data_IF_137217022048
#
_entry.id   IF_137217022048
#
_cell.length_a   1.000
_cell.length_b   1.000
_cell.length_c   1.000
_cell.angle_alpha   90.00
_cell.angle_beta   90.00
_cell.angle_gamma   90.00
#
_symmetry.space_group_name_H-M   'P 1'
#
loop_
_entity.id
_entity.type
_entity.pdbx_description
1 polymer ?
#
# COMPACT_ATOMS: atom_id res chain seq x y z
N UNK A 1 24.78 19.20 -15.50
CA UNK A 1 24.00 17.93 -14.87
C UNK A 1 22.73 18.38 -14.35
N UNK A 2 21.74 18.51 -14.84
CA UNK A 2 20.64 19.49 -13.73
C UNK A 2 20.27 18.97 -13.15
N UNK A 3 20.03 17.36 -12.42
CA UNK A 3 19.25 16.88 -11.75
C UNK A 3 20.30 16.44 -10.31
N UNK A 4 21.18 16.58 -9.82
CA UNK A 4 22.24 17.24 -8.76
C UNK A 4 21.85 18.30 -8.04
N UNK A 5 21.55 19.33 -9.32
CA UNK A 5 21.57 21.15 -9.18
C UNK A 5 20.36 20.88 -8.57
N UNK A 6 19.19 20.82 -8.95
CA UNK A 6 17.80 20.63 -8.49
C UNK A 6 17.34 19.68 -7.24
N UNK A 7 17.50 18.80 -7.16
CA UNK A 7 18.22 17.71 -5.90
C UNK A 7 19.06 17.97 -4.53
N UNK A 8 20.52 18.62 -5.22
CA UNK A 8 21.27 18.84 -4.28
C UNK A 8 22.28 17.36 -3.73
N UNK A 9 21.27 16.45 -3.84
CA UNK A 9 22.22 15.08 -3.63
C UNK A 9 21.49 13.73 -4.42
N UNK A 10 22.04 12.82 -4.28
CA UNK A 10 21.62 11.34 -4.90
C UNK A 10 20.68 11.24 -3.18
N UNK A 11 20.74 11.23 -2.47
CA UNK A 11 19.94 10.91 -1.40
C UNK A 11 18.43 11.53 -1.30
N UNK A 12 18.90 12.84 -1.80
CA UNK A 12 17.27 13.80 -2.09
C UNK A 12 16.43 13.50 -3.15
N UNK A 13 17.63 13.21 -4.33
CA UNK A 13 17.01 12.54 -5.47
C UNK A 13 15.86 11.09 -4.95
N UNK A 14 16.46 10.28 -3.83
CA UNK A 14 15.64 8.66 -3.66
C UNK A 14 14.72 9.45 -3.18
N UNK A 15 14.54 10.02 -1.82
CA UNK A 15 13.37 11.09 -1.22
C UNK A 15 11.96 11.44 -2.05
N UNK A 16 12.80 12.67 -3.09
CA UNK A 16 11.66 12.96 -4.25
C UNK A 16 10.93 11.51 -4.70
N UNK A 17 11.58 10.76 -5.42
CA UNK A 17 11.02 9.37 -5.87
C UNK A 17 10.18 8.61 -4.96
N UNK A 18 10.51 8.24 -3.51
CA UNK A 18 9.56 7.97 -2.73
C UNK A 18 8.29 8.55 -2.34
N UNK A 19 8.53 9.82 -2.55
CA UNK A 19 7.39 10.81 -1.99
C UNK A 19 6.24 10.68 -3.16
N UNK A 20 6.94 10.56 -4.90
CA UNK A 20 6.11 10.72 -5.85
C UNK A 20 5.63 9.32 -6.05
N UNK A 21 6.42 8.30 -5.58
CA UNK A 21 5.79 7.00 -5.43
C UNK A 21 4.62 6.98 -4.59
N UNK A 22 4.62 7.45 -3.34
CA UNK A 22 3.10 7.38 -2.42
C UNK A 22 1.98 8.58 -3.57
N UNK A 23 2.91 9.26 -4.08
CA UNK A 23 1.68 10.61 -4.73
C UNK A 23 0.61 9.39 -5.84
N UNK A 24 1.70 9.08 -6.41
CA UNK A 24 1.03 8.04 -7.19
C UNK A 24 -0.26 6.99 -6.62
N UNK A 25 0.33 6.78 -5.64
CA UNK A 25 -0.37 5.45 -4.80
C UNK A 25 -1.50 6.00 -4.48
N UNK A 26 -1.58 7.33 -4.03
CA UNK A 26 -2.84 7.87 -3.46
C UNK A 26 -3.80 7.83 -4.56
N UNK A 27 -3.58 8.53 -5.63
CA UNK A 27 -4.05 9.03 -6.71
C UNK A 27 -4.77 7.50 -7.01
N UNK A 28 -4.24 6.47 -7.45
CA UNK A 28 -4.51 4.96 -7.70
C UNK A 28 -5.95 4.95 -6.95
N UNK A 29 -5.17 4.66 -5.29
CA UNK A 29 -6.10 4.04 -5.00
C UNK A 29 -7.74 5.37 -4.34
N UNK A 30 -7.14 6.52 -4.41
CA UNK A 30 -8.68 7.47 -4.39
C UNK A 30 -9.02 7.35 -5.97
N UNK A 31 -8.64 7.10 -6.90
CA UNK A 31 -9.65 6.82 -7.91
C UNK A 31 -10.87 5.27 -7.93
N UNK A 32 -10.27 4.48 -6.89
CA UNK A 32 -11.60 3.86 -7.14
C UNK A 32 -13.02 4.02 -6.18
N UNK A 33 -13.56 3.81 -7.14
CA UNK A 33 -15.13 4.38 -7.26
C UNK A 33 -16.34 3.85 -5.77
N UNK A 34 -17.20 4.38 -4.69
CA UNK A 34 -17.27 4.52 -3.87
C UNK A 34 -18.63 3.63 -4.05
N UNK A 35 -19.17 2.56 -3.71
CA UNK A 35 -20.60 1.78 -3.72
C UNK A 35 -21.13 1.74 -2.32
N UNK A 36 -22.24 1.28 -2.20
CA UNK A 36 -22.89 0.84 -1.41
C UNK A 36 -22.45 -0.42 -0.38
N UNK A 37 -21.54 -1.08 -0.61
CA UNK A 37 -20.75 -2.05 -0.39
C UNK A 37 -19.16 -1.88 0.24
N UNK A 38 -19.06 -0.85 1.40
CA UNK A 38 -18.10 -0.78 1.45
C UNK A 38 -16.79 -1.70 1.87
N UNK A 39 -17.29 -3.33 2.09
CA UNK A 39 -16.19 -4.32 2.18
C UNK A 39 -15.85 -4.15 1.03
N UNK A 40 -16.53 -4.61 -0.19
CA UNK A 40 -16.27 -4.47 -1.80
C UNK A 40 -15.75 -3.00 -2.02
N UNK A 41 -15.51 -2.31 -1.23
CA UNK A 41 -14.76 -1.36 -1.72
C UNK A 41 -13.38 -0.99 -1.45
N UNK A 42 -13.06 -1.71 -0.14
CA UNK A 42 -12.15 -2.38 0.59
C UNK A 42 -11.00 -2.83 0.24
N UNK A 43 -11.54 -3.48 -0.69
CA UNK A 43 -11.11 -4.85 -1.86
C UNK A 43 -10.82 -4.53 -2.74
N UNK A 44 -11.63 -3.77 -3.63
CA UNK A 44 -11.06 -2.60 -4.43
C UNK A 44 -10.08 -2.28 -4.36
N UNK A 45 -9.79 -0.92 -3.51
CA UNK A 45 -8.56 -0.50 -2.95
C UNK A 45 -7.37 -1.40 -3.09
N UNK A 46 -7.89 -2.63 -2.25
CA UNK A 46 -6.49 -3.36 -2.42
C UNK A 46 -5.83 -3.92 -3.42
N UNK A 47 -7.10 -4.19 -4.39
CA UNK A 47 -6.75 -4.40 -5.91
C UNK A 47 -5.80 -3.42 -6.71
N UNK A 48 -6.22 -2.22 -6.58
CA UNK A 48 -5.48 -1.00 -6.71
C UNK A 48 -4.30 -0.69 -6.43
N UNK A 49 -4.23 -1.17 -5.38
CA UNK A 49 -2.56 -0.60 -4.10
C UNK A 49 -1.70 -1.87 -4.81
N UNK A 50 -2.40 -3.23 -5.32
CA UNK A 50 -1.85 -4.78 -5.71
C UNK A 50 -1.25 -3.97 -7.35
N UNK A 51 -2.04 -3.51 -8.41
CA UNK A 51 -1.87 -3.01 -9.40
C UNK A 51 -0.95 -1.87 -9.42
N UNK A 52 -1.21 -0.83 -8.97
CA UNK A 52 0.42 -0.25 -8.90
C UNK A 52 1.99 -0.55 -8.49
N UNK A 53 1.48 -1.45 -7.47
CA UNK A 53 3.03 -1.86 -7.63
C UNK A 53 3.90 -2.90 -8.24
N UNK A 54 2.66 -3.49 -9.06
CA UNK A 54 3.26 -4.18 -10.59
C UNK A 54 3.32 -3.32 -11.11
N UNK A 55 2.96 -2.60 -11.53
CA UNK A 55 2.82 -1.57 -12.48
C UNK A 55 4.30 -0.40 -12.58
N UNK A 56 4.39 -0.34 -11.20
CA UNK A 56 5.80 0.69 -10.85
C UNK A 56 6.94 -0.18 -9.96
N UNK A 57 7.12 -1.62 -10.46
CA UNK A 57 7.88 -2.36 -9.05
C UNK A 57 8.90 -1.71 -8.55
N UNK A 58 9.91 -0.88 -9.67
CA UNK A 58 11.40 -0.17 -8.66
C UNK A 58 10.69 0.57 -7.57
N UNK A 59 9.70 1.58 -8.19
CA UNK A 59 9.11 3.06 -7.37
C UNK A 59 8.72 2.43 -6.23
N UNK A 60 8.09 1.52 -6.17
CA UNK A 60 7.09 0.47 -4.94
C UNK A 60 8.66 -0.13 -4.30
N UNK A 61 9.30 -0.39 -4.87
CA UNK A 61 10.57 -0.55 -4.02
C UNK A 61 11.51 0.55 -3.17
N UNK A 62 11.40 1.25 -4.22
CA UNK A 62 12.20 2.68 -3.72
C UNK A 62 11.39 3.10 -2.53
N UNK A 63 9.69 3.02 -2.30
CA UNK A 63 8.78 4.30 -1.57
C UNK A 63 9.16 2.98 0.23
N UNK A 64 9.35 2.00 -0.21
CA UNK A 64 9.50 1.46 1.49
C UNK A 64 10.99 0.70 1.54
N UNK A 65 12.06 1.43 0.75
CA UNK A 65 13.35 1.16 1.41
C UNK A 65 13.87 -0.30 1.00
N UNK A 66 13.16 -1.06 0.18
CA UNK A 66 13.57 -2.25 0.09
C UNK A 66 14.77 -2.43 -0.65
N UNK A 67 14.75 -1.80 -1.81
CA UNK A 67 16.29 -1.18 -2.18
C UNK A 67 16.98 -0.59 -1.50
N UNK A 68 18.25 -1.09 -0.91
CA UNK A 68 19.21 -0.58 -0.10
C UNK A 68 19.82 0.93 -0.08
N UNK A 69 18.82 2.45 0.30
CA UNK A 69 18.71 3.18 -0.30
C UNK A 69 19.58 4.06 0.56
N UNK A 70 19.53 3.03 1.82
CA UNK A 70 20.67 3.32 3.20
C UNK A 70 21.89 3.87 2.79
N UNK A 71 22.98 3.08 1.88
CA UNK A 71 23.16 3.47 0.80
C UNK A 71 23.75 4.96 0.45
N UNK A 72 22.46 5.20 -0.21
CA UNK A 72 22.64 6.57 -0.93
C UNK A 72 22.15 8.00 -0.02
N UNK A 73 22.07 7.61 1.20
CA UNK A 73 21.75 8.90 2.03
C UNK A 73 20.58 9.63 2.23
N UNK A 74 19.36 8.99 1.63
CA UNK A 74 18.26 9.59 1.66
C UNK A 74 17.69 9.59 3.43
N UNK A 75 16.71 10.27 3.54
CA UNK A 75 16.02 10.44 4.92
C UNK A 75 14.76 9.64 4.83
N UNK A 76 13.94 9.22 4.07
CA UNK A 76 13.12 8.58 3.36
C UNK A 76 11.96 9.73 2.90
N UNK A 77 10.45 9.08 2.18
CA UNK A 77 9.91 10.08 1.80
C UNK A 77 9.18 11.42 2.47
N UNK A 78 8.73 12.37 1.84
CA UNK A 78 7.52 13.23 2.80
C UNK A 78 6.89 12.47 3.93
N UNK A 79 6.96 13.03 4.78
CA UNK A 79 5.97 12.59 5.75
C UNK A 79 4.58 12.42 5.77
N UNK A 80 4.36 13.53 5.58
CA UNK A 80 2.47 13.91 5.45
C UNK A 80 2.13 13.33 4.38
N UNK A 81 3.04 13.03 3.10
CA UNK A 81 2.48 12.09 1.41
C UNK A 81 2.27 10.84 2.00
N UNK A 82 3.43 9.87 2.52
CA UNK A 82 3.38 8.77 2.80
C UNK A 82 2.00 8.52 4.23
N UNK A 83 1.94 9.73 5.22
CA UNK A 83 0.72 9.01 5.89
C UNK A 83 0.14 9.46 5.85
N UNK A 84 -0.01 10.47 4.48
CA UNK A 84 -2.07 10.81 4.01
C UNK A 84 -2.13 9.38 2.85
N UNK A 85 -1.38 8.96 2.66
CA UNK A 85 -1.46 7.34 2.02
C UNK A 85 -2.22 6.62 2.84
N UNK A 86 -1.77 6.08 4.05
CA UNK A 86 -2.46 5.22 5.06
C UNK A 86 -3.77 5.84 5.71
N UNK A 87 -3.95 7.58 5.95
CA UNK A 87 -4.86 8.21 6.13
C UNK A 87 -6.18 7.44 5.16
N UNK A 88 -5.99 7.30 4.10
CA UNK A 88 -7.16 6.99 2.78
C UNK A 88 -7.50 5.30 3.15
N UNK A 89 -6.51 4.96 3.11
CA UNK A 89 -6.79 3.35 4.09
C UNK A 89 -7.76 3.17 5.28
N UNK A 90 -7.12 4.20 6.02
CA UNK A 90 -8.27 4.17 7.44
C UNK A 90 -9.41 4.69 7.39
N UNK A 91 -9.51 5.65 6.53
CA UNK A 91 -10.99 5.98 6.06
C UNK A 91 -11.94 4.88 5.45
N UNK A 92 -11.51 4.57 4.60
CA UNK A 92 -12.26 2.89 3.90
C UNK A 92 -12.57 2.01 5.44
N UNK A 93 -11.64 1.83 6.06
CA UNK A 93 -11.58 1.31 6.77
C UNK A 93 -13.11 1.38 7.86
N UNK A 94 -13.16 2.97 8.43
CA UNK A 94 -13.76 3.31 9.19
C UNK A 94 -15.02 3.48 8.74
N UNK A 95 -15.58 3.84 7.32
CA UNK A 95 -16.43 3.62 6.32
C UNK A 95 -16.99 2.34 6.54
N UNK A 96 -16.15 0.98 6.22
CA UNK A 96 -16.80 -0.17 6.57
C UNK A 96 -16.87 -0.71 7.65
N UNK A 97 -16.55 -0.12 9.00
CA UNK A 97 -17.06 0.04 10.72
C UNK A 97 -18.79 0.27 10.67
N UNK A 98 -18.44 1.59 10.13
CA UNK A 98 -20.11 2.59 10.18
C UNK A 98 -21.16 2.02 9.38
N UNK A 99 -20.74 1.35 8.56
CA UNK A 99 -21.76 0.62 7.72
C UNK A 99 -21.99 -0.18 8.62
N UNK A 100 -21.43 -1.00 9.55
CA UNK A 100 -21.46 -2.31 10.16
C UNK A 100 -20.60 -3.72 9.81
N UNK A 101 -20.30 -3.82 8.29
CA UNK A 101 -19.22 -4.42 7.64
C UNK A 101 -18.26 -4.93 8.72
N UNK A 102 -17.87 -4.53 9.93
CA UNK A 102 -16.69 -4.64 9.96
C UNK A 102 -16.95 -4.14 11.87
N UNK A 103 -16.73 -5.31 12.57
CA UNK A 103 -16.63 -4.52 14.30
C UNK A 103 -16.34 -3.57 14.68
N UNK A 104 -16.96 -2.88 15.57
CA UNK A 104 -16.41 -1.94 15.87
C UNK A 104 -15.00 -1.57 16.08
N UNK A 105 -13.93 -0.62 16.64
CA UNK A 105 -12.82 -0.86 16.64
C UNK A 105 -11.72 0.33 16.61
N UNK A 106 -10.39 0.21 17.02
CA UNK A 106 -9.65 1.05 16.43
C UNK A 106 -9.19 1.16 14.94
N UNK A 107 -9.69 2.06 14.32
CA UNK A 107 -9.76 2.26 12.63
C UNK A 107 -8.21 2.28 12.19
N UNK A 108 -7.43 2.88 12.57
CA UNK A 108 -5.94 2.63 12.91
C UNK A 108 -5.00 1.26 12.58
N UNK A 109 -5.44 0.50 13.61
CA UNK A 109 -5.40 -0.35 14.28
C UNK A 109 -5.57 -2.06 12.83
N UNK A 110 -7.37 -1.47 12.73
CA UNK A 110 -7.63 -2.11 11.47
C UNK A 110 -6.70 -2.13 10.33
N UNK A 111 -6.64 -0.96 9.66
CA UNK A 111 -5.55 -0.24 8.60
C UNK A 111 -4.55 -0.82 8.69
N UNK A 112 -3.51 -0.95 9.76
CA UNK A 112 -2.46 -1.49 9.66
C UNK A 112 -2.38 -2.85 9.90
N UNK A 113 -3.11 -3.73 10.35
CA UNK A 113 -3.28 -5.01 10.26
C UNK A 113 -3.66 -5.49 8.35
N UNK A 114 -4.52 -5.03 7.71
CA UNK A 114 -5.24 -5.10 6.58
C UNK A 114 -3.79 -4.61 5.35
N UNK A 115 -3.06 -3.54 5.54
CA UNK A 115 -1.78 -3.13 4.82
C UNK A 115 -0.85 -4.54 5.23
N UNK A 116 -0.65 -4.27 6.42
CA UNK A 116 0.66 -5.63 6.50
C UNK A 116 0.41 -6.86 6.27
N UNK A 117 -0.56 -7.49 5.90
CA UNK A 117 -1.01 -8.01 4.96
C UNK A 117 -0.71 -8.51 3.58
N UNK A 118 -1.22 -7.37 3.15
CA UNK A 118 -1.06 -6.85 1.26
C UNK A 118 0.16 -6.46 1.19
N UNK A 119 0.59 -5.57 2.18
CA UNK A 119 1.98 -4.75 1.92
C UNK A 119 3.07 -6.17 1.63
N UNK A 120 2.85 -6.97 3.06
CA UNK A 120 3.91 -8.35 2.88
C UNK A 120 4.01 -9.41 1.91
N UNK A 121 3.02 -9.25 1.44
CA UNK A 121 2.43 -10.42 0.42
C UNK A 121 3.46 -9.63 -1.36
N UNK A 122 2.95 -8.15 -1.45
CA UNK A 122 3.48 -7.85 -2.70
C UNK A 122 4.85 -7.69 -2.75
N UNK A 123 5.72 -7.82 -1.33
CA UNK A 123 6.91 -7.66 -0.63
C UNK A 123 7.26 -9.30 -1.60
N UNK A 124 6.59 -10.38 -1.25
CA UNK A 124 7.11 -11.42 -1.75
C UNK A 124 6.93 -12.06 -3.40
N UNK A 125 6.04 -11.08 -3.99
CA UNK A 125 5.53 -10.95 -5.05
C UNK A 125 6.19 -10.19 -5.74
N UNK A 126 7.17 -9.19 -5.33
CA UNK A 126 8.30 -8.22 -6.60
C UNK A 126 9.26 -8.69 -6.19
N UNK A 127 9.54 -9.91 -4.92
CA UNK A 127 10.46 -10.71 -4.97
C UNK A 127 10.58 -11.85 -5.63
N UNK A 128 9.86 -12.34 -6.52
CA UNK A 128 9.41 -13.50 -7.12
C UNK A 128 9.47 -14.99 -6.36
N UNK A 129 9.27 -14.47 -4.82
CA UNK A 129 9.18 -15.42 -3.83
C UNK A 129 7.47 -16.27 -3.12
N UNK A 130 6.94 -15.82 -3.69
CA UNK A 130 5.11 -15.97 -3.55
C UNK A 130 5.08 -17.26 -4.44
N UNK A 131 5.59 -17.62 -5.26
CA UNK A 131 5.23 -18.75 -6.08
C UNK A 131 6.03 -20.23 -5.47
N UNK A 132 5.23 -20.46 -3.98
CA UNK A 132 5.39 -21.28 -3.00
C UNK A 132 4.36 -22.45 -3.43
N UNK A 133 3.12 -22.06 -3.88
CA UNK A 133 1.76 -22.48 -4.53
C UNK A 133 2.04 -22.48 -5.80
N UNK A 134 0.57 -23.56 -6.08
CA UNK A 134 0.05 -22.98 -8.06
C UNK A 134 -0.78 -21.96 -7.96
N UNK A 135 -0.91 -21.26 -8.38
CA UNK A 135 -1.57 -19.59 -8.52
C UNK A 135 -2.26 -19.32 -6.86
N UNK A 136 -0.90 -18.63 -6.33
CA UNK A 136 -0.48 -17.45 -5.33
C UNK A 136 -1.06 -16.73 -5.04
N UNK A 137 -1.78 -15.73 -6.20
CA UNK A 137 -2.82 -14.72 -6.27
C UNK A 137 -4.14 -15.52 -5.65
N UNK A 138 -4.49 -16.12 -5.75
CA UNK A 138 -5.89 -16.63 -5.35
C UNK A 138 -5.84 -17.15 -4.23
N UNK A 139 -4.70 -18.89 -4.04
CA UNK A 139 -4.45 -19.59 -2.80
C UNK A 139 -3.53 -18.74 -1.63
N UNK A 140 -3.11 -17.17 -1.87
CA UNK A 140 -2.45 -16.99 -0.84
C UNK A 140 -2.78 -15.65 -0.86
N UNK A 141 -2.72 -14.66 -1.79
CA UNK A 141 -2.94 -13.22 -1.20
C UNK A 141 -4.86 -13.28 -0.95
N UNK A 142 -5.68 -13.51 -1.78
CA UNK A 142 -6.73 -13.04 -1.72
C UNK A 142 -7.85 -14.25 -0.93
N UNK A 143 -6.91 -14.78 -0.44
CA UNK A 143 -7.34 -15.84 0.77
C UNK A 143 -6.98 -15.23 1.57
N UNK A 144 -5.91 -14.93 2.22
CA UNK A 144 -5.52 -13.72 3.05
C UNK A 144 -6.50 -12.85 3.52
N UNK A 145 -7.07 -12.18 2.72
CA UNK A 145 -7.45 -10.96 2.62
C UNK A 145 -8.68 -11.02 2.95
N UNK A 146 -9.20 -12.28 2.52
CA UNK A 146 -10.76 -12.71 2.57
C UNK A 146 -10.63 -13.17 4.08
N UNK A 147 -10.13 -14.04 4.67
CA UNK A 147 -9.51 -14.50 6.05
C UNK A 147 -9.78 -13.45 7.03
N UNK A 148 -9.05 -12.11 6.88
CA UNK A 148 -8.80 -11.50 7.32
C UNK A 148 -10.28 -10.40 7.54
N UNK A 149 -11.03 -10.05 6.29
CA UNK A 149 -12.28 -9.98 6.32
C UNK A 149 -12.87 -10.97 7.37
N UNK A 150 -13.45 -11.72 6.88
CA UNK A 150 -14.22 -12.96 8.09
C UNK A 150 -13.50 -12.81 9.06
N UNK A 151 -12.54 -12.41 9.60
CA UNK A 151 -11.73 -12.19 11.00
C UNK A 151 -12.80 -10.73 11.70
N UNK A 152 -12.56 -9.67 10.62
CA UNK A 152 -12.58 -8.82 11.09
C UNK A 152 -14.27 -8.42 11.45
N UNK A 153 -15.29 -9.28 10.34
CA UNK A 153 -16.97 -9.09 10.23
C UNK A 153 -17.11 -9.36 11.40
N UNK A 154 -18.89 -8.42 11.62
CA UNK A 154 -19.60 -8.69 12.90
C UNK A 154 -20.55 -9.73 13.18
#
# INVERSE_FOLDING_TARGET
>A
MAVYTHFGSMGAVVDAVATEGFRRLIDRVGAVELTDDPAADLLAAAVAYRENALQNPHLYAVMFGAISVRGLGGKGPDAEVAYAAFRQLVALVERAMAAGRLRPGDGKAVAAQWWSALHGYMMLELAGMDQVVRDPEHHVLWQLMENLLRSLST
#
